data_IF_517825814860
#
_entry.id   IF_517825814860
#
_cell.length_a   1.000
_cell.length_b   1.000
_cell.length_c   1.000
_cell.angle_alpha   90.00
_cell.angle_beta   90.00
_cell.angle_gamma   90.00
#
_symmetry.space_group_name_H-M   'P 1'
#
loop_
_entity.id
_entity.type
_entity.pdbx_description
1 polymer ?
#
# COMPACT_ATOMS: atom_id res chain seq x y z
N UNK A 1 -0.86 6.03 16.91
CA UNK A 1 -1.61 4.65 17.14
C UNK A 1 -1.34 3.38 16.79
N UNK A 2 -0.25 3.07 16.75
CA UNK A 2 0.47 2.16 16.14
C UNK A 2 0.15 0.51 16.51
N UNK A 3 -0.95 -0.03 17.01
CA UNK A 3 -1.57 -1.11 16.92
C UNK A 3 -2.72 -1.27 16.01
N UNK A 4 -3.13 0.13 15.41
CA UNK A 4 -4.46 0.20 14.70
C UNK A 4 -4.41 -0.29 12.98
N UNK A 5 -2.58 -0.35 12.88
CA UNK A 5 -2.49 -0.06 11.17
C UNK A 5 -1.40 -0.86 11.10
N UNK A 6 -1.91 -1.75 9.64
CA UNK A 6 -1.06 -3.07 8.83
C UNK A 6 -0.69 -2.08 7.71
N UNK A 7 0.39 -2.74 7.10
CA UNK A 7 0.73 -2.80 5.72
C UNK A 7 1.00 -3.66 5.14
N UNK A 8 0.34 -3.93 3.87
CA UNK A 8 0.80 -4.77 2.99
C UNK A 8 1.85 -4.29 2.03
N UNK A 9 2.74 -5.28 1.99
CA UNK A 9 4.62 -5.27 1.08
C UNK A 9 4.30 -6.26 0.04
N UNK A 10 4.80 -6.13 -0.93
CA UNK A 10 5.13 -6.95 -2.27
C UNK A 10 4.30 -7.85 -2.41
N UNK A 11 2.85 -7.50 -2.23
CA UNK A 11 1.83 -8.47 -3.15
C UNK A 11 2.19 -8.79 -4.47
N UNK A 12 2.64 -9.95 -4.36
CA UNK A 12 3.47 -10.51 -5.95
C UNK A 12 2.98 -11.88 -6.04
N UNK A 13 2.57 -11.62 -7.43
CA UNK A 13 1.80 -13.38 -8.31
C UNK A 13 2.75 -13.45 -9.32
N UNK A 14 3.56 -14.85 -9.26
CA UNK A 14 4.32 -15.44 -10.60
C UNK A 14 3.24 -15.33 -12.12
N UNK A 15 4.09 -14.59 -12.79
CA UNK A 15 3.82 -13.88 -14.56
C UNK A 15 3.13 -14.80 -14.68
N UNK A 16 3.26 -16.70 -14.94
CA UNK A 16 2.41 -17.29 -15.40
C UNK A 16 0.93 -17.92 -14.48
N UNK A 17 1.00 -17.37 -13.26
CA UNK A 17 -0.56 -17.54 -12.48
C UNK A 17 -1.11 -16.00 -12.75
N UNK A 18 -0.85 -15.06 -13.02
CA UNK A 18 -1.79 -14.03 -13.12
C UNK A 18 -2.95 -14.02 -14.03
N UNK A 19 -4.06 -12.80 -13.75
CA UNK A 19 -5.17 -12.84 -13.88
C UNK A 19 -6.22 -14.04 -13.28
N UNK A 20 -5.88 -14.77 -13.02
CA UNK A 20 -6.53 -15.94 -12.71
C UNK A 20 -6.91 -15.63 -10.85
N UNK A 21 -6.99 -14.33 -10.65
CA UNK A 21 -7.88 -13.69 -9.32
C UNK A 21 -6.73 -14.16 -7.93
N UNK A 22 -5.79 -14.83 -8.05
CA UNK A 22 -5.08 -14.86 -7.27
C UNK A 22 -4.60 -14.12 -6.24
N UNK A 23 -4.07 -13.05 -6.70
CA UNK A 23 -3.73 -11.75 -6.25
C UNK A 23 -4.79 -10.73 -5.17
N UNK A 24 -6.00 -10.64 -5.88
CA UNK A 24 -7.54 -10.62 -5.17
C UNK A 24 -7.23 -11.55 -4.30
N UNK A 25 -7.35 -12.77 -4.08
CA UNK A 25 -7.32 -14.38 -2.92
C UNK A 25 -6.18 -13.58 -1.52
N UNK A 26 -4.84 -13.49 -2.08
CA UNK A 26 -3.90 -12.98 -1.55
C UNK A 26 -4.35 -11.59 -0.63
N UNK A 27 -4.55 -10.43 -1.06
CA UNK A 27 -5.26 -9.31 -0.58
C UNK A 27 -5.98 -9.67 0.36
N UNK A 28 -7.48 -10.85 -0.14
CA UNK A 28 -8.69 -10.67 0.86
C UNK A 28 -7.78 -11.51 2.04
N UNK A 29 -7.09 -12.21 2.24
CA UNK A 29 -6.63 -13.41 3.51
C UNK A 29 -6.07 -12.31 3.98
N UNK A 30 -4.73 -11.29 3.52
CA UNK A 30 -4.41 -10.30 4.15
C UNK A 30 -5.06 -9.49 5.49
N UNK A 31 -5.98 -9.29 4.60
CA UNK A 31 -6.72 -7.70 4.93
C UNK A 31 -7.80 -8.61 6.36
N UNK A 32 -8.27 -9.95 5.95
CA UNK A 32 -8.68 -10.75 7.39
C UNK A 32 -7.87 -10.97 8.74
N UNK A 33 -6.95 -11.40 8.39
CA UNK A 33 -5.31 -11.23 9.12
C UNK A 33 -5.50 -10.55 9.90
N UNK A 34 -5.06 -9.46 9.78
CA UNK A 34 -4.63 -7.91 9.84
C UNK A 34 -6.12 -7.60 10.70
N UNK A 35 -7.21 -8.08 10.40
CA UNK A 35 -8.30 -7.62 11.01
C UNK A 35 -8.32 -8.53 12.41
N UNK A 36 -8.44 -9.62 12.41
CA UNK A 36 -7.92 -10.39 13.24
C UNK A 36 -7.53 -9.77 14.38
N UNK A 37 -6.18 -9.21 14.08
CA UNK A 37 -5.32 -9.24 14.79
C UNK A 37 -5.35 -7.52 15.37
N UNK A 38 -6.49 -6.55 15.16
CA UNK A 38 -6.90 -5.62 15.87
C UNK A 38 -6.72 -4.34 14.66
N UNK A 39 -6.12 -4.87 13.64
CA UNK A 39 -6.16 -3.73 13.03
C UNK A 39 -7.56 -2.96 12.52
N UNK A 40 -7.30 -1.91 12.43
CA UNK A 40 -8.19 -0.89 11.42
C UNK A 40 -7.99 -0.35 10.39
N UNK A 41 -7.05 -0.38 10.07
CA UNK A 41 -6.17 0.53 9.14
C UNK A 41 -5.72 -0.51 7.91
N UNK A 42 -5.41 -0.78 6.89
CA UNK A 42 -4.87 -1.62 6.30
C UNK A 42 -4.08 -0.60 5.14
N UNK A 43 -3.07 -0.22 5.12
CA UNK A 43 -2.34 0.71 4.23
C UNK A 43 -1.78 -0.53 2.97
N UNK A 44 -1.30 -0.15 2.02
CA UNK A 44 -0.62 -0.19 0.75
C UNK A 44 0.31 0.99 -0.04
N UNK A 45 1.39 0.82 -0.52
CA UNK A 45 1.60 2.08 -1.66
C UNK A 45 1.56 0.66 -2.91
N UNK A 46 1.56 1.62 -3.89
CA UNK A 46 1.25 1.06 -5.13
C UNK A 46 1.73 2.61 -6.46
N UNK A 47 2.15 1.46 -7.75
CA UNK A 47 2.58 2.87 -8.76
C UNK A 47 0.75 2.74 -9.30
N UNK A 48 1.11 3.87 -10.81
CA UNK A 48 -0.33 3.84 -10.86
C UNK A 48 -0.94 3.07 -11.74
N UNK A 49 -0.42 2.37 -12.33
CA UNK A 49 -0.92 1.04 -13.42
C UNK A 49 -1.69 0.12 -12.53
N UNK A 50 -1.16 -0.03 -11.03
CA UNK A 50 -1.41 -0.90 -10.14
C UNK A 50 -2.88 -0.13 -9.37
N UNK A 51 -3.38 1.05 -9.33
CA UNK A 51 -4.11 1.38 -8.91
C UNK A 51 -5.84 0.80 -9.26
N UNK A 52 -5.99 0.12 -10.49
CA UNK A 52 -7.08 -0.70 -10.31
C UNK A 52 -7.45 -1.77 -9.95
N UNK A 53 -6.46 -2.46 -9.57
CA UNK A 53 -6.36 -3.45 -8.97
C UNK A 53 -6.18 -3.74 -7.46
N UNK A 54 -5.74 -2.65 -6.56
CA UNK A 54 -5.95 -2.28 -5.43
C UNK A 54 -7.43 -1.31 -4.94
N UNK A 55 -7.76 -0.32 -5.96
CA UNK A 55 -9.50 -0.64 -6.06
C UNK A 55 -10.24 -1.48 -5.85
N UNK A 56 -10.08 -2.71 -6.88
CA UNK A 56 -10.87 -3.69 -6.98
C UNK A 56 -10.67 -4.61 -5.98
N UNK A 57 -9.90 -4.30 -5.18
CA UNK A 57 -9.64 -5.05 -3.75
C UNK A 57 -10.64 -4.15 -2.48
N UNK A 58 -10.75 -3.07 -2.50
CA UNK A 58 -11.46 -2.15 -2.03
C UNK A 58 -10.88 -0.81 -1.09
N UNK A 59 -9.32 -1.27 -1.53
CA UNK A 59 -8.82 -0.09 -1.24
C UNK A 59 -8.90 1.70 -1.60
N UNK A 60 -9.07 2.45 -1.13
CA UNK A 60 -9.65 3.82 -1.24
C UNK A 60 -7.89 4.88 -1.16
N UNK A 61 -8.22 5.56 -2.12
CA UNK A 61 -6.57 6.96 -1.76
C UNK A 61 -6.68 7.44 -0.45
N UNK A 62 -5.07 7.27 0.09
CA UNK A 62 -5.22 8.16 1.37
C UNK A 62 -3.91 9.30 1.14
N UNK A 63 -4.04 10.21 2.08
CA UNK A 63 -2.46 11.31 1.58
C UNK A 63 -1.62 10.23 1.97
N UNK A 64 -0.37 10.05 1.38
CA UNK A 64 1.16 9.24 1.92
C UNK A 64 2.39 10.61 1.38
N UNK A 65 3.29 10.01 2.14
CA UNK A 65 4.10 10.87 1.64
C UNK A 65 5.96 9.94 1.32
N UNK A 66 6.21 10.57 0.29
CA UNK A 66 7.25 9.59 -0.52
C UNK A 66 8.49 10.32 -0.78
N UNK A 67 9.63 10.03 0.18
CA UNK A 67 10.90 10.82 0.08
C UNK A 67 11.83 9.89 -0.69
N UNK A 68 12.13 10.57 -1.58
CA UNK A 68 13.62 10.11 -2.53
C UNK A 68 14.65 10.37 -1.98
N UNK A 69 15.41 9.19 -1.37
CA UNK A 69 16.55 9.15 -0.41
C UNK A 69 17.94 8.81 -1.99
N UNK A 70 17.73 8.92 -3.29
CA UNK A 70 18.22 8.91 -4.39
C UNK A 70 18.91 10.17 -4.89
N UNK A 71 17.69 10.69 -4.78
CA UNK A 71 17.94 12.63 -5.49
C UNK A 71 19.28 13.45 -4.29
N UNK A 72 19.65 14.21 -5.10
CA UNK A 72 20.23 15.12 -4.67
C UNK A 72 19.59 15.68 -3.90
N UNK A 73 20.10 16.57 -2.66
CA UNK A 73 19.37 17.04 -1.49
C UNK A 73 18.79 18.38 -1.89
N UNK A 74 17.24 18.36 -1.88
CA UNK A 74 16.81 20.00 -2.02
C UNK A 74 17.20 20.70 -1.10
N UNK A 75 17.18 21.87 -1.63
CA UNK A 75 17.79 23.11 -0.55
C UNK A 75 15.93 23.10 0.16
N UNK A 76 15.89 22.83 1.54
CA UNK A 76 14.53 23.00 1.88
C UNK A 76 14.04 24.40 1.89
N UNK A 77 12.77 24.43 2.65
CA UNK A 77 11.69 25.75 1.73
C UNK A 77 12.35 26.88 2.80
N UNK A 78 12.22 27.82 2.29
CA UNK A 78 12.56 29.05 3.11
C UNK A 78 12.07 29.21 4.69
N UNK A 79 12.42 29.80 5.52
CA UNK A 79 11.92 30.07 6.79
C UNK A 79 10.36 30.48 6.77
N UNK A 80 9.62 30.50 7.14
CA UNK A 80 8.09 31.17 7.30
C UNK A 80 8.53 32.33 8.17
N UNK A 81 8.75 33.69 7.84
CA UNK A 81 8.99 34.78 8.57
C UNK A 81 7.47 35.17 9.14
#
# INVERSE_FOLDING_TARGET
DGGVHAFLLDTTVHPDYGRRGIGRALVREAAAMARERGAEWLHVDYEDEQEPFYRSCGFRPAAAGLLDLTAPEQPGPPPRT
#
